data_IF_307536855398
#
_entry.id   IF_307536855398
#
_cell.length_a   1.000
_cell.length_b   1.000
_cell.length_c   1.000
_cell.angle_alpha   90.00
_cell.angle_beta   90.00
_cell.angle_gamma   90.00
#
_symmetry.space_group_name_H-M   'P 1'
#
loop_
_entity.id
_entity.type
_entity.pdbx_description
1 polymer ?
#
# COMPACT_ATOMS: atom_id res chain seq x y z
N UNK A 1 -47.30 0.65 -31.18
CA UNK A 1 -46.45 0.84 -30.79
C UNK A 1 -45.55 -0.91 -30.72
N UNK A 2 -44.52 -1.51 -31.92
CA UNK A 2 -43.98 -2.63 -31.92
C UNK A 2 -42.28 -2.24 -30.93
N UNK A 3 -41.89 -2.82 -30.29
CA UNK A 3 -40.98 -3.49 -29.69
C UNK A 3 -39.69 -4.15 -30.46
N UNK A 4 -38.70 -3.14 -30.88
CA UNK A 4 -37.49 -3.39 -31.78
C UNK A 4 -36.82 -4.51 -30.72
N UNK A 5 -36.65 -5.56 -30.80
CA UNK A 5 -35.84 -7.00 -30.30
C UNK A 5 -34.04 -6.43 -31.04
N UNK A 6 -33.41 -6.09 -29.80
CA UNK A 6 -32.13 -5.95 -29.77
C UNK A 6 -31.14 -7.70 -30.04
N UNK A 7 -31.33 -7.96 -31.11
CA UNK A 7 -30.52 -9.74 -30.80
C UNK A 7 -29.00 -9.14 -30.40
N UNK A 8 -28.65 -9.43 -29.50
CA UNK A 8 -26.66 -9.89 -29.39
C UNK A 8 -25.99 -10.03 -30.77
N UNK A 9 -25.29 -9.97 -31.65
CA UNK A 9 -24.38 -11.17 -32.21
C UNK A 9 -23.00 -11.99 -31.41
N UNK A 10 -23.22 -13.05 -31.59
CA UNK A 10 -22.41 -14.13 -31.18
C UNK A 10 -21.50 -14.42 -31.84
N UNK A 11 -20.00 -14.58 -31.27
CA UNK A 11 -18.60 -14.50 -32.08
C UNK A 11 -17.98 -16.27 -31.46
N UNK A 12 -17.97 -17.56 -32.24
CA UNK A 12 -17.97 -18.36 -31.77
C UNK A 12 -16.31 -18.37 -32.12
N UNK A 13 -15.21 -18.92 -31.19
CA UNK A 13 -13.68 -18.93 -31.82
C UNK A 13 -13.64 -20.02 -30.93
N UNK A 14 -12.83 -21.21 -32.28
CA UNK A 14 -12.26 -22.47 -31.34
C UNK A 14 -10.62 -22.39 -31.89
N UNK A 15 -10.27 -22.67 -30.82
CA UNK A 15 -8.52 -23.12 -30.67
C UNK A 15 -8.06 -24.55 -31.35
N UNK A 16 -7.12 -24.94 -31.65
CA UNK A 16 -6.45 -26.10 -32.09
C UNK A 16 -6.27 -26.68 -30.58
N UNK A 17 -6.39 -27.74 -30.68
CA UNK A 17 -5.93 -28.86 -29.00
C UNK A 17 -4.67 -28.47 -28.43
N UNK A 18 -4.13 -28.43 -29.29
CA UNK A 18 -2.46 -28.36 -29.05
C UNK A 18 -1.68 -27.18 -28.72
N UNK A 19 -2.10 -26.19 -29.44
CA UNK A 19 -1.95 -24.56 -29.37
C UNK A 19 -2.75 -23.56 -29.02
N UNK A 20 -2.79 -23.28 -27.94
CA UNK A 20 -3.45 -22.24 -26.98
C UNK A 20 -3.19 -20.88 -27.85
N UNK A 21 -2.48 -20.59 -28.40
CA UNK A 21 -2.51 -18.86 -28.91
C UNK A 21 -2.72 -19.74 -30.75
N UNK A 22 -3.29 -20.36 -31.41
CA UNK A 22 -3.44 -20.97 -32.55
C UNK A 22 -5.27 -21.07 -32.85
N UNK A 23 -5.10 -20.27 -33.53
CA UNK A 23 -7.46 -20.03 -33.65
C UNK A 23 -8.05 -20.80 -34.88
N UNK A 24 -8.23 -21.96 -35.11
CA UNK A 24 -8.82 -22.45 -36.49
C UNK A 24 -9.82 -22.26 -36.67
N UNK A 25 -11.17 -21.55 -36.06
CA UNK A 25 -11.73 -20.91 -37.16
C UNK A 25 -12.57 -20.11 -36.23
N UNK A 26 -13.51 -18.92 -36.94
CA UNK A 26 -13.83 -17.80 -36.29
C UNK A 26 -15.90 -17.73 -36.61
N UNK A 27 -16.47 -18.38 -36.52
CA UNK A 27 -17.69 -18.62 -36.67
C UNK A 27 -19.02 -17.04 -36.21
N UNK A 28 -19.05 -16.07 -37.37
CA UNK A 28 -20.07 -14.89 -36.86
C UNK A 28 -21.52 -15.27 -37.44
N UNK A 29 -22.60 -15.39 -36.73
CA UNK A 29 -23.85 -16.18 -36.78
C UNK A 29 -24.86 -14.69 -37.37
N UNK A 30 -24.30 -13.49 -37.44
CA UNK A 30 -25.10 -12.38 -37.67
C UNK A 30 -23.83 -11.46 -38.76
N UNK A 31 -23.47 -11.69 -39.58
CA UNK A 31 -22.94 -10.66 -40.33
C UNK A 31 -22.34 -9.20 -40.12
N UNK A 32 -22.01 -9.21 -38.97
CA UNK A 32 -21.60 -7.55 -38.83
C UNK A 32 -19.92 -7.92 -39.16
N UNK A 33 -19.68 -6.97 -40.00
CA UNK A 33 -18.18 -5.97 -40.52
C UNK A 33 -17.45 -6.42 -38.57
N UNK A 34 -16.18 -7.18 -38.90
CA UNK A 34 -14.76 -6.45 -37.82
C UNK A 34 -13.45 -6.68 -38.79
N UNK A 35 -13.04 -6.11 -38.41
CA UNK A 35 -11.84 -5.54 -38.55
C UNK A 35 -10.63 -6.22 -37.67
N UNK A 36 -10.51 -7.23 -38.42
CA UNK A 36 -8.58 -8.37 -37.81
C UNK A 36 -7.99 -7.89 -38.14
N UNK A 37 -7.24 -7.20 -37.01
CA UNK A 37 -5.80 -6.78 -37.44
C UNK A 37 -4.83 -7.78 -37.02
N UNK A 38 -4.62 -8.44 -38.15
CA UNK A 38 -3.28 -9.52 -37.79
C UNK A 38 -1.71 -8.61 -38.19
N UNK A 39 -1.15 -8.28 -37.04
CA UNK A 39 -0.12 -7.87 -37.06
C UNK A 39 1.01 -9.21 -37.50
N UNK A 40 1.60 -9.01 -38.91
CA UNK A 40 2.49 -9.57 -39.20
C UNK A 40 3.89 -9.46 -38.82
N UNK A 41 4.23 -10.63 -37.63
CA UNK A 41 5.88 -10.64 -37.05
C UNK A 41 6.65 -10.98 -38.22
N UNK A 42 7.36 -10.05 -38.86
CA UNK A 42 8.63 -9.71 -39.42
C UNK A 42 9.62 -9.03 -38.47
N UNK A 43 10.16 -8.97 -37.92
CA UNK A 43 11.51 -8.54 -37.41
C UNK A 43 12.63 -9.33 -36.32
N UNK A 44 13.68 -9.93 -36.99
CA UNK A 44 14.89 -10.14 -36.23
C UNK A 44 15.27 -10.45 -34.39
N UNK A 45 15.03 -11.35 -34.26
CA UNK A 45 16.12 -12.04 -33.15
C UNK A 45 16.81 -10.91 -32.33
N UNK A 46 16.41 -10.24 -31.30
CA UNK A 46 16.97 -10.03 -30.35
C UNK A 46 17.02 -11.05 -29.08
N UNK A 47 17.47 -11.79 -28.67
CA UNK A 47 17.08 -12.70 -27.46
C UNK A 47 16.69 -11.92 -26.48
N UNK A 48 15.14 -12.09 -25.97
CA UNK A 48 14.57 -11.41 -24.90
C UNK A 48 14.97 -11.86 -23.80
N UNK A 49 15.96 -10.53 -23.49
CA UNK A 49 16.46 -11.39 -21.92
C UNK A 49 15.56 -12.21 -21.20
N UNK A 50 16.03 -13.39 -20.58
CA UNK A 50 15.46 -14.68 -19.58
C UNK A 50 14.69 -13.85 -18.72
N UNK A 51 13.55 -13.46 -18.32
CA UNK A 51 12.94 -13.52 -17.00
C UNK A 51 12.98 -14.58 -16.22
N UNK A 52 13.99 -14.37 -15.43
CA UNK A 52 13.95 -15.16 -14.29
C UNK A 52 12.44 -15.64 -13.84
N UNK A 53 11.94 -16.46 -13.55
CA UNK A 53 10.66 -17.25 -13.23
C UNK A 53 11.40 -17.82 -12.04
N UNK A 54 11.13 -16.89 -10.89
CA UNK A 54 11.20 -16.88 -9.64
C UNK A 54 10.76 -18.16 -9.09
N UNK A 55 11.43 -19.47 -9.13
CA UNK A 55 10.99 -20.63 -8.75
C UNK A 55 10.46 -20.76 -7.48
N UNK A 56 8.88 -19.89 -7.30
CA UNK A 56 7.78 -19.71 -6.16
C UNK A 56 7.74 -21.21 -5.39
N UNK A 57 8.44 -21.57 -4.50
CA UNK A 57 7.89 -22.99 -4.09
C UNK A 57 6.39 -22.77 -3.46
N UNK A 58 5.75 -23.35 -4.59
CA UNK A 58 4.14 -23.73 -4.34
C UNK A 58 3.72 -25.04 -3.83
N UNK A 59 4.74 -25.26 -2.96
CA UNK A 59 4.62 -26.29 -1.86
C UNK A 59 4.55 -25.76 -0.26
N UNK A 60 4.49 -24.72 -0.76
CA UNK A 60 4.20 -23.89 0.68
C UNK A 60 2.41 -24.08 1.19
N UNK A 61 2.13 -24.32 2.10
CA UNK A 61 0.71 -24.61 3.09
C UNK A 61 0.00 -23.00 3.45
N UNK A 62 1.12 -21.51 2.93
CA UNK A 62 0.68 -20.55 3.66
C UNK A 62 2.08 -19.80 2.53
N UNK A 63 1.83 -18.13 2.72
CA UNK A 63 2.47 -16.77 2.36
C UNK A 63 2.40 -16.44 3.64
N UNK A 64 3.90 -15.46 3.72
CA UNK A 64 4.40 -14.51 4.17
C UNK A 64 4.14 -13.01 4.01
N UNK A 65 3.81 -12.52 5.58
CA UNK A 65 3.50 -11.07 5.05
C UNK A 65 4.43 -9.83 6.36
N UNK A 66 4.94 -9.36 5.76
CA UNK A 66 5.96 -8.67 6.98
C UNK A 66 5.33 -6.75 6.68
N UNK A 67 5.48 -6.06 7.82
CA UNK A 67 4.41 -4.61 7.89
C UNK A 67 5.89 -3.95 8.90
N UNK A 68 6.40 -3.11 8.35
CA UNK A 68 7.36 -2.03 8.57
C UNK A 68 7.45 -1.09 8.58
N UNK A 69 7.31 -0.21 10.06
CA UNK A 69 7.27 1.23 10.07
C UNK A 69 9.18 1.47 10.19
N UNK A 70 9.40 2.22 8.46
CA UNK A 70 11.21 2.82 8.54
C UNK A 70 11.10 3.87 9.31
N UNK A 71 10.28 4.29 9.52
CA UNK A 71 11.11 5.91 10.21
C UNK A 71 12.01 6.72 9.53
N UNK A 72 11.08 6.72 8.09
CA UNK A 72 12.08 7.56 7.14
C UNK A 72 11.85 9.09 7.43
N UNK A 73 11.05 9.91 8.67
CA UNK A 73 10.80 11.09 8.73
C UNK A 73 12.24 12.34 8.55
N UNK A 74 12.12 13.15 8.20
CA UNK A 74 12.78 14.09 8.18
C UNK A 74 12.67 15.34 9.67
N UNK A 75 11.25 15.67 8.91
CA UNK A 75 10.82 16.80 10.15
C UNK A 75 10.70 16.49 11.54
N UNK A 76 10.09 15.22 12.07
CA UNK A 76 9.94 15.16 13.00
C UNK A 76 10.92 14.10 14.02
N UNK A 77 12.11 13.63 13.12
CA UNK A 77 12.87 12.48 13.48
C UNK A 77 12.99 11.72 12.28
N UNK A 78 13.97 10.80 13.11
CA UNK A 78 14.34 9.90 11.57
C UNK A 78 15.72 10.33 10.58
N UNK A 79 17.22 10.64 11.44
CA UNK A 79 17.82 10.72 11.16
C UNK A 79 18.88 9.72 10.18
N UNK A 80 19.56 9.57 9.36
CA UNK A 80 20.09 8.96 8.69
C UNK A 80 19.55 8.02 7.77
N UNK A 81 18.55 8.67 7.24
CA UNK A 81 17.41 7.63 6.55
C UNK A 81 17.68 6.50 5.28
N UNK A 82 18.93 7.29 5.00
CA UNK A 82 19.74 6.40 3.46
C UNK A 82 20.12 5.61 4.37
N UNK A 83 21.24 5.28 5.58
CA UNK A 83 21.72 4.07 6.07
C UNK A 83 21.34 3.26 6.73
N UNK A 84 20.04 4.08 6.90
CA UNK A 84 18.79 2.65 8.04
C UNK A 84 17.87 2.29 6.66
N UNK A 85 17.62 2.57 5.68
CA UNK A 85 17.06 1.99 4.54
C UNK A 85 17.95 0.83 3.71
N UNK A 86 19.49 1.38 4.07
CA UNK A 86 20.28 0.28 3.26
C UNK A 86 20.65 -0.54 4.78
N UNK A 87 20.26 -0.40 5.68
CA UNK A 87 20.64 -1.71 6.65
C UNK A 87 19.10 -2.69 6.52
N UNK A 88 18.44 -1.97 6.44
CA UNK A 88 17.03 -2.97 6.25
C UNK A 88 17.03 -3.60 4.62
N UNK A 89 17.65 -2.56 3.68
CA UNK A 89 17.72 -3.67 2.98
C UNK A 89 18.79 -4.45 2.69
N UNK A 90 19.79 -4.92 3.16
CA UNK A 90 20.79 -5.75 3.30
C UNK A 90 20.11 -6.89 4.15
N UNK A 91 19.32 -6.40 5.50
CA UNK A 91 18.67 -7.46 6.15
C UNK A 91 17.70 -7.89 5.55
N UNK A 92 17.30 -7.67 4.75
CA UNK A 92 15.59 -8.32 3.86
C UNK A 92 16.53 -8.90 2.45
N UNK A 93 17.46 -8.56 2.25
CA UNK A 93 18.14 -10.20 1.33
C UNK A 93 19.25 -10.75 1.40
N UNK A 94 19.65 -10.50 2.45
CA UNK A 94 20.53 -11.95 3.48
C UNK A 94 19.67 -13.22 3.66
N UNK A 95 20.55 -14.28 3.21
CA UNK A 95 19.94 -15.42 3.13
C UNK A 95 19.01 -16.29 4.71
N UNK A 96 19.85 -15.56 5.27
CA UNK A 96 19.20 -15.78 6.82
C UNK A 96 17.72 -15.18 7.21
N UNK A 97 17.25 -14.50 6.60
CA UNK A 97 16.23 -13.47 6.67
C UNK A 97 15.11 -13.95 5.83
N UNK A 98 14.11 -14.45 6.27
CA UNK A 98 12.87 -15.34 5.74
C UNK A 98 12.67 -14.74 4.62
N UNK A 99 12.00 -15.70 3.42
CA UNK A 99 11.53 -15.20 2.39
C UNK A 99 9.78 -14.78 2.59
N UNK A 100 9.39 -12.95 2.07
CA UNK A 100 8.00 -13.05 2.48
C UNK A 100 7.76 -12.95 1.06
N UNK A 101 6.66 -12.84 0.69
CA UNK A 101 5.24 -12.76 -0.31
C UNK A 101 4.88 -11.27 -0.69
N UNK A 102 4.73 -10.75 0.42
CA UNK A 102 4.34 -9.39 0.23
C UNK A 102 5.11 -8.52 1.87
N UNK A 103 5.27 -7.34 1.92
CA UNK A 103 6.25 -5.91 2.25
C UNK A 103 5.27 -5.16 2.21
N UNK A 104 4.74 -4.73 3.45
CA UNK A 104 4.08 -3.11 3.09
C UNK A 104 4.95 -2.12 4.78
N UNK A 105 5.26 -1.84 3.86
CA UNK A 105 6.50 -0.68 4.41
C UNK A 105 5.50 0.63 5.11
N UNK A 106 6.01 1.46 5.99
CA UNK A 106 5.49 2.80 6.48
C UNK A 106 6.45 3.70 6.62
N UNK A 107 6.37 5.19 6.54
CA UNK A 107 7.24 5.86 6.76
C UNK A 107 9.18 5.78 5.58
N UNK A 108 8.35 5.41 4.82
CA UNK A 108 9.69 5.63 3.54
C UNK A 108 9.25 6.30 2.64
N UNK A 109 9.39 8.03 3.60
CA UNK A 109 8.81 9.42 2.84
C UNK A 109 9.58 9.63 1.74
N UNK A 110 9.21 10.31 0.65
CA UNK A 110 9.29 11.04 -0.26
C UNK A 110 8.75 12.58 -0.29
N UNK A 111 9.39 13.79 -0.10
CA UNK A 111 9.30 15.35 0.09
C UNK A 111 8.77 15.85 -1.27
N UNK A 112 7.75 16.75 -1.70
CA UNK A 112 7.38 17.30 -2.78
C UNK A 112 8.75 18.11 -3.48
N UNK A 113 8.64 18.05 -4.49
CA UNK A 113 10.09 18.62 -5.43
C UNK A 113 9.98 20.04 -4.83
N UNK A 114 9.17 20.67 -4.83
CA UNK A 114 9.25 22.28 -4.96
C UNK A 114 9.65 22.57 -3.39
N UNK A 115 9.31 21.87 -2.23
CA UNK A 115 9.36 22.18 -0.79
C UNK A 115 10.69 21.65 -0.64
N UNK A 116 11.22 20.53 -0.83
CA UNK A 116 12.55 19.68 -0.33
C UNK A 116 13.36 18.92 -1.22
N UNK A 117 13.39 19.52 -2.66
CA UNK A 117 14.14 19.13 -3.53
C UNK A 117 13.79 17.65 -3.97
N UNK A 118 12.46 16.94 -3.31
CA UNK A 118 12.54 15.75 -3.57
C UNK A 118 12.95 14.78 -2.83
N UNK A 119 13.77 15.22 -1.62
CA UNK A 119 13.97 14.43 -0.32
C UNK A 119 13.48 13.19 -0.81
N UNK A 120 14.25 11.49 -0.08
CA UNK A 120 13.42 10.54 0.26
C UNK A 120 13.98 9.51 -1.21
N UNK A 121 13.93 10.57 -2.67
CA UNK A 121 13.19 10.17 -3.94
C UNK A 121 14.50 9.01 -3.94
N UNK A 122 15.50 9.18 -4.32
CA UNK A 122 17.08 8.10 -4.08
C UNK A 122 16.68 7.18 -3.41
N UNK A 123 16.60 7.74 -2.10
CA UNK A 123 16.48 6.52 -1.21
C UNK A 123 15.49 5.29 -1.50
N UNK A 124 13.95 5.72 -1.66
CA UNK A 124 13.25 4.88 -1.53
C UNK A 124 13.52 4.19 -3.10
N UNK A 125 14.04 4.69 -4.11
CA UNK A 125 14.34 4.03 -5.59
C UNK A 125 15.53 3.19 -5.51
N UNK A 126 16.49 2.84 -4.67
CA UNK A 126 17.37 2.72 -4.33
C UNK A 126 17.03 1.16 -3.63
N UNK A 127 16.33 1.32 -2.93
CA UNK A 127 15.98 0.13 -1.82
C UNK A 127 14.58 -0.68 -3.09
N UNK A 128 13.80 -0.46 -3.86
CA UNK A 128 13.27 -0.58 -4.82
C UNK A 128 13.81 -1.46 -6.10
N UNK A 129 14.81 -0.80 -6.21
CA UNK A 129 15.94 -1.49 -7.28
C UNK A 129 16.92 -2.56 -6.77
N UNK A 130 17.26 -2.31 -5.36
CA UNK A 130 18.28 -3.44 -4.66
C UNK A 130 17.64 -4.66 -4.55
N UNK A 131 15.92 -4.56 -4.24
CA UNK A 131 15.35 -5.69 -3.65
C UNK A 131 14.84 -6.63 -4.89
N UNK A 132 14.85 -5.88 -6.24
CA UNK A 132 14.12 -5.52 -6.85
C UNK A 132 14.32 -7.63 -7.66
N UNK A 133 15.46 -8.49 -7.18
CA UNK A 133 15.34 -9.61 -7.57
C UNK A 133 15.00 -10.54 -6.96
N UNK A 134 14.73 -9.80 -5.70
CA UNK A 134 13.45 -10.88 -4.44
C UNK A 134 11.92 -10.73 -4.30
N UNK A 135 11.68 -8.99 -4.96
CA UNK A 135 10.82 -8.47 -4.77
C UNK A 135 10.04 -7.96 -5.97
N UNK A 136 10.10 -8.29 -7.62
CA UNK A 136 10.11 -7.67 -8.67
C UNK A 136 8.99 -6.90 -8.82
N UNK A 137 7.94 -7.18 -7.81
CA UNK A 137 6.96 -6.26 -8.27
C UNK A 137 6.74 -5.07 -7.17
N UNK A 138 6.80 -3.77 -6.66
CA UNK A 138 6.57 -2.79 -6.01
C UNK A 138 5.23 -1.66 -6.63
N UNK A 139 4.84 -0.88 -5.38
CA UNK A 139 3.80 -0.08 -5.62
C UNK A 139 4.27 1.07 -4.27
N UNK A 140 4.32 2.22 -4.98
CA UNK A 140 4.28 3.61 -3.96
C UNK A 140 3.14 4.41 -3.98
N UNK A 141 2.74 5.52 -3.58
CA UNK A 141 1.68 6.06 -3.36
C UNK A 141 2.28 7.13 -4.45
N UNK A 142 1.88 8.03 -5.30
CA UNK A 142 1.83 9.09 -6.37
C UNK A 142 2.28 9.94 -5.48
N UNK A 143 3.77 10.90 -5.41
CA UNK A 143 4.32 11.63 -4.67
C UNK A 143 3.23 13.05 -4.89
N UNK A 144 2.57 13.45 -3.78
CA UNK A 144 1.79 14.65 -4.06
C UNK A 144 2.07 16.18 -4.47
N UNK A 145 1.45 16.66 -5.59
CA UNK A 145 1.63 17.61 -6.51
C UNK A 145 2.29 19.11 -5.67
N UNK A 146 1.61 18.65 -4.17
CA UNK A 146 1.24 19.90 -3.68
C UNK A 146 1.21 19.24 -1.73
N UNK A 147 2.30 19.93 -1.14
CA UNK A 147 1.95 19.04 0.62
C UNK A 147 3.82 19.18 0.61
N UNK A 148 4.24 18.69 1.44
CA UNK A 148 5.52 18.46 1.84
C UNK A 148 6.52 17.29 1.58
N UNK A 149 5.31 16.17 2.16
CA UNK A 149 5.49 14.53 2.17
C UNK A 149 4.52 13.95 1.60
N UNK A 150 4.53 12.29 1.14
CA UNK A 150 3.55 11.36 0.84
C UNK A 150 3.13 10.52 1.61
N UNK A 151 2.33 9.39 1.24
CA UNK A 151 1.91 8.82 2.46
C UNK A 151 3.38 7.67 3.13
N UNK A 152 4.56 8.19 2.82
CA UNK A 152 5.48 7.23 3.36
C UNK A 152 5.14 5.74 2.74
N UNK A 153 4.16 4.93 2.59
CA UNK A 153 3.79 3.58 2.31
C UNK A 153 4.21 3.26 1.34
N UNK A 154 4.90 2.33 1.28
CA UNK A 154 5.16 1.18 -0.08
C UNK A 154 4.92 -0.40 0.13
N UNK A 155 4.77 -0.84 -0.91
CA UNK A 155 4.00 -2.58 -0.77
C UNK A 155 5.17 -2.89 -2.02
N UNK A 156 6.03 -4.18 -1.49
CA UNK A 156 6.61 -4.94 -2.09
C UNK A 156 6.30 -6.57 -2.20
N UNK A 157 6.40 -7.06 -3.17
CA UNK A 157 5.66 -8.12 -3.60
C UNK A 157 6.69 -9.60 -4.19
N UNK A 158 7.08 -10.73 -4.08
CA UNK A 158 7.07 -11.33 -4.78
C UNK A 158 6.06 -11.85 -6.08
N UNK A 159 4.69 -11.00 -5.40
CA UNK A 159 3.90 -11.72 -6.47
C UNK A 159 3.28 -10.20 -7.68
N UNK A 160 2.46 -10.68 -8.47
CA UNK A 160 2.26 -9.64 -9.28
C UNK A 160 1.18 -8.56 -8.70
N UNK A 161 1.51 -7.69 -8.76
CA UNK A 161 0.45 -6.61 -8.31
C UNK A 161 -0.17 -5.64 -9.31
N UNK A 162 -1.38 -6.03 -9.20
CA UNK A 162 -2.20 -5.47 -9.87
C UNK A 162 -2.52 -4.13 -9.63
N UNK A 163 -3.30 -3.18 -10.79
CA UNK A 163 -3.77 -1.80 -10.41
C UNK A 163 -4.08 -1.34 -9.68
N UNK A 164 -3.37 -0.60 -8.47
CA UNK A 164 -4.03 -0.26 -7.10
C UNK A 164 -4.65 1.10 -7.34
N UNK A 165 -5.33 1.33 -6.06
CA UNK A 165 -5.75 2.13 -5.73
C UNK A 165 -4.94 3.15 -4.41
N UNK A 166 -5.16 4.12 -4.28
CA UNK A 166 -5.20 4.85 -3.02
C UNK A 166 -5.54 6.18 -2.79
N UNK A 167 -5.94 6.59 -1.49
CA UNK A 167 -6.40 7.29 -0.62
C UNK A 167 -6.16 7.81 0.44
N UNK A 168 -5.68 8.96 0.18
CA UNK A 168 -5.75 9.95 1.34
C UNK A 168 -6.74 10.18 2.44
N UNK A 169 -6.14 10.37 3.86
CA UNK A 169 -7.04 10.00 4.55
C UNK A 169 -8.22 11.57 4.46
N UNK A 170 -9.58 11.66 4.56
CA UNK A 170 -10.16 12.71 4.62
C UNK A 170 -9.73 13.88 5.91
N UNK A 171 -9.44 13.03 6.66
CA UNK A 171 -9.13 13.98 8.09
C UNK A 171 -7.54 13.69 8.44
N UNK A 172 -6.92 14.67 8.98
CA UNK A 172 -5.96 14.51 9.89
C UNK A 172 -5.58 15.29 10.92
N UNK A 173 -4.44 15.10 11.69
CA UNK A 173 -3.89 16.18 13.05
C UNK A 173 -2.99 17.41 12.40
N UNK A 174 -3.37 18.68 12.81
CA UNK A 174 -2.10 19.56 12.31
C UNK A 174 -1.33 19.45 12.12
N UNK A 175 -0.38 18.57 12.73
CA UNK A 175 0.80 18.34 12.68
C UNK A 175 1.05 17.18 11.54
N UNK A 176 0.00 16.32 11.05
CA UNK A 176 -0.24 15.47 10.00
C UNK A 176 -0.34 16.20 8.68
N UNK A 177 -0.75 17.41 8.37
CA UNK A 177 -1.51 18.23 7.74
C UNK A 177 0.03 18.15 6.53
N UNK A 178 1.36 17.85 6.73
CA UNK A 178 2.38 17.95 5.97
C UNK A 178 2.53 16.80 5.20
N UNK A 179 2.30 15.92 5.88
CA UNK A 179 2.25 14.47 5.21
C UNK A 179 0.84 13.68 4.87
N UNK A 180 0.94 13.27 3.59
CA UNK A 180 -0.32 12.76 2.55
C UNK A 180 -0.75 11.45 3.03
N UNK A 181 -0.82 11.24 4.55
CA UNK A 181 -1.19 10.23 4.86
C UNK A 181 -2.54 9.41 4.14
N UNK A 182 -2.63 8.34 4.08
CA UNK A 182 -3.63 7.03 3.35
C UNK A 182 -3.75 6.16 3.65
N UNK A 183 -4.33 5.08 2.80
CA UNK A 183 -4.51 3.97 2.50
C UNK A 183 -3.70 3.46 1.09
N UNK A 184 -3.04 2.38 0.93
CA UNK A 184 -2.83 1.90 -0.60
C UNK A 184 -3.53 0.63 -0.60
N UNK A 185 -5.09 0.19 -1.55
CA UNK A 185 -5.34 -0.79 -2.06
C UNK A 185 -4.60 -1.76 -2.92
N UNK A 186 -4.07 -2.73 -2.70
CA UNK A 186 -3.99 -3.26 -4.09
C UNK A 186 -3.77 -4.86 -4.06
N UNK A 187 -4.56 -4.96 -5.70
CA UNK A 187 -4.87 -7.05 -5.07
C UNK A 187 -3.76 -7.28 -6.06
N UNK A 188 -3.48 -8.25 -5.36
CA UNK A 188 -2.20 -9.62 -5.19
C UNK A 188 -2.67 -11.08 -5.99
N UNK A 189 -2.15 -11.50 -6.56
CA UNK A 189 -2.84 -13.12 -6.54
C UNK A 189 -1.50 -13.82 -6.35
N UNK A 190 -1.57 -14.81 -5.03
CA UNK A 190 -0.80 -15.76 -4.36
C UNK A 190 -1.74 -16.86 -4.72
N UNK A 191 -0.81 -17.98 -5.17
CA UNK A 191 -1.27 -19.15 -5.83
C UNK A 191 -2.58 -19.57 -6.74
N UNK A 192 -2.63 -18.84 -8.00
CA UNK A 192 -4.42 -18.43 -7.88
C UNK A 192 -5.48 -17.81 -7.44
N UNK A 193 -5.26 -17.45 -6.36
CA UNK A 193 -5.68 -16.84 -5.83
C UNK A 193 -5.99 -15.29 -5.05
N UNK A 194 -6.91 -14.91 -5.58
CA UNK A 194 -6.79 -12.90 -6.01
C UNK A 194 -6.64 -12.64 -4.12
N UNK A 195 -5.79 -11.75 -2.95
CA UNK A 195 -5.59 -11.46 -2.35
C UNK A 195 -5.99 -9.64 -2.42
N UNK A 196 -6.49 -8.69 -1.60
CA UNK A 196 -7.02 -7.39 -2.00
C UNK A 196 -5.69 -7.34 -0.37
N UNK A 197 -4.66 -6.77 -0.36
CA UNK A 197 -3.76 -6.10 0.28
C UNK A 197 -3.97 -4.74 0.72
N UNK A 198 -4.34 -4.24 1.80
CA UNK A 198 -3.96 -2.78 1.91
C UNK A 198 -2.89 -2.27 2.93
N UNK A 199 -2.04 -1.72 2.81
CA UNK A 199 -1.00 -0.91 3.37
C UNK A 199 -1.23 0.47 3.76
N UNK A 200 -1.65 0.90 5.12
CA UNK A 200 -2.13 2.17 5.92
C UNK A 200 -0.74 2.82 6.61
N UNK A 201 -0.53 3.80 7.07
CA UNK A 201 -0.05 4.56 8.47
C UNK A 201 -1.04 5.36 8.95
N UNK A 202 -1.78 5.33 10.29
CA UNK A 202 -2.57 6.05 10.61
C UNK A 202 -2.07 7.06 11.22
N UNK A 203 -2.96 7.92 11.60
CA UNK A 203 -2.25 9.74 12.79
C UNK A 203 -2.10 9.17 14.14
N UNK A 204 -0.66 9.91 14.12
CA UNK A 204 0.26 9.12 15.41
C UNK A 204 -0.10 10.24 16.66
N UNK A 205 -1.07 11.15 16.42
CA UNK A 205 -1.32 12.25 17.30
C UNK A 205 -1.65 11.85 18.70
N UNK A 206 -1.37 12.54 19.69
CA UNK A 206 -1.85 12.34 21.36
C UNK A 206 -2.69 13.06 21.43
N UNK A 207 -3.43 14.22 21.36
CA UNK A 207 -4.63 14.90 21.50
C UNK A 207 -5.64 14.60 20.25
N UNK A 208 -7.28 13.96 20.84
CA UNK A 208 -8.20 14.00 19.62
C UNK A 208 -7.77 12.47 18.25
N UNK A 209 -6.88 12.08 18.53
CA UNK A 209 -6.11 11.46 18.06
C UNK A 209 -6.85 9.98 17.97
N UNK A 210 -7.29 9.30 18.81
CA UNK A 210 -8.91 8.39 18.45
C UNK A 210 -9.64 8.55 17.34
N UNK A 211 -10.50 9.56 17.68
CA UNK A 211 -11.05 10.36 16.66
C UNK A 211 -11.29 10.51 15.32
N UNK A 212 -9.90 10.67 15.35
CA UNK A 212 -9.25 10.44 13.94
C UNK A 212 -9.22 9.62 12.97
N UNK A 213 -7.98 8.58 13.64
CA UNK A 213 -8.26 6.91 13.27
C UNK A 213 -9.33 6.37 13.36
N UNK A 214 -10.64 6.36 13.93
CA UNK A 214 -11.62 6.05 14.21
C UNK A 214 -12.39 6.65 12.68
N UNK A 215 -12.08 7.68 12.20
CA UNK A 215 -12.70 8.20 10.68
C UNK A 215 -11.85 7.39 9.42
N UNK A 216 -10.47 7.58 9.66
CA UNK A 216 -9.50 6.56 8.70
C UNK A 216 -9.89 5.23 8.98
N UNK A 217 -10.11 4.82 9.96
CA UNK A 217 -10.14 3.36 9.81
C UNK A 217 -12.09 3.30 8.87
N UNK A 218 -13.13 4.25 9.62
CA UNK A 218 -14.10 4.00 8.68
C UNK A 218 -14.50 4.31 6.84
N UNK A 219 -13.34 5.69 6.91
CA UNK A 219 -12.51 5.27 5.29
C UNK A 219 -12.57 4.21 4.82
N UNK A 220 -11.36 3.19 5.40
CA UNK A 220 -10.58 1.82 4.60
C UNK A 220 -12.19 1.16 4.79
N UNK A 221 -13.10 0.79 5.99
CA UNK A 221 -13.84 -0.25 6.01
C UNK A 221 -14.97 0.27 4.98
N UNK A 222 -15.22 1.37 4.77
CA UNK A 222 -16.83 1.88 3.49
C UNK A 222 -15.60 1.27 2.10
N UNK A 223 -14.41 2.13 2.28
CA UNK A 223 -13.93 1.34 0.59
C UNK A 223 -13.70 -0.46 0.39
N UNK A 224 -13.56 -1.34 1.66
CA UNK A 224 -13.32 -2.68 1.53
C UNK A 224 -15.17 -2.76 1.19
N UNK A 225 -15.80 -3.09 2.01
CA UNK A 225 -17.39 -2.71 1.94
C UNK A 225 -18.13 -2.60 0.53
N UNK A 226 -17.47 -1.45 -0.42
CA UNK A 226 -18.22 -0.92 -1.04
C UNK A 226 -17.41 -1.55 -2.44
N UNK A 227 -16.15 -2.13 -2.20
CA UNK A 227 -15.52 -1.86 -3.58
C UNK A 227 -15.22 -3.43 -3.72
N UNK A 228 -14.74 -4.17 -2.53
CA UNK A 228 -13.96 -5.50 -2.18
C UNK A 228 -14.71 -6.22 -1.58
N UNK A 229 -16.19 -6.40 -0.84
CA UNK A 229 -17.22 -7.41 -0.53
C UNK A 229 -17.35 -8.18 -0.92
N UNK A 230 -16.84 -9.66 0.00
CA UNK A 230 -16.70 -11.10 -0.45
C UNK A 230 -15.53 -10.92 -0.74
N UNK A 231 -14.24 -9.84 -1.15
CA UNK A 231 -12.76 -10.79 -1.50
C UNK A 231 -11.99 -11.32 -0.15
N UNK A 232 -10.72 -11.84 -0.16
CA UNK A 232 -9.63 -12.15 0.61
C UNK A 232 -9.10 -10.35 0.78
N UNK A 233 -8.66 -10.63 2.49
CA UNK A 233 -8.84 -8.74 2.49
C UNK A 233 -7.72 -9.34 3.69
N UNK A 234 -6.49 -8.65 3.77
CA UNK A 234 -5.59 -8.28 4.85
C UNK A 234 -5.15 -6.46 4.79
N UNK A 235 -5.44 -6.12 5.81
CA UNK A 235 -4.98 -4.93 6.57
C UNK A 235 -3.93 -4.96 6.99
N UNK A 236 -2.73 -3.97 6.67
CA UNK A 236 -1.07 -3.99 6.78
C UNK A 236 -0.80 -2.61 7.57
N UNK A 237 -0.34 -2.48 8.50
CA UNK A 237 0.62 -0.96 9.19
C UNK A 237 0.42 -0.97 10.38
N UNK A 238 1.39 0.62 10.35
CA UNK A 238 1.27 0.81 11.78
C UNK A 238 -0.45 1.40 12.18
N UNK A 239 -1.05 1.47 12.48
CA UNK A 239 -2.48 1.98 13.39
C UNK A 239 -2.38 2.80 13.86
N UNK A 240 -1.18 3.11 14.88
CA UNK A 240 -1.25 3.76 15.90
C UNK A 240 -2.08 3.49 16.99
N UNK A 241 -2.44 2.26 17.00
CA UNK A 241 -3.31 2.66 18.44
C UNK A 241 -2.97 1.18 19.03
N UNK A 242 -2.82 1.45 20.53
CA UNK A 242 -1.76 0.33 21.73
C UNK A 242 -2.96 -1.01 21.52
N UNK A 243 -2.59 -2.09 21.66
CA UNK A 243 -2.63 -3.75 21.65
C UNK A 243 -3.55 -3.15 23.22
N UNK A 244 -5.01 -3.64 22.94
CA UNK A 244 -5.28 -4.31 24.46
C UNK A 244 -5.90 -3.00 25.30
N UNK A 245 -5.43 -1.80 24.15
CA UNK A 245 -6.34 -0.24 24.64
C UNK A 245 -8.00 -0.36 24.69
N UNK A 246 -9.04 0.57 24.92
CA UNK A 246 -9.95 0.47 24.77
C UNK A 246 -10.57 0.84 22.98
N UNK A 247 -9.64 1.62 22.82
CA UNK A 247 -9.26 2.38 21.14
C UNK A 247 -8.78 1.16 20.58
N UNK A 248 -8.17 0.09 20.80
CA UNK A 248 -8.02 -1.14 20.14
C UNK A 248 -9.49 -1.96 20.29
N UNK A 249 -10.35 -2.34 21.20
CA UNK A 249 -11.89 -2.97 21.44
C UNK A 249 -12.56 -1.79 19.97
N UNK A 250 -12.75 -0.80 20.68
CA UNK A 250 -13.63 0.02 19.77
C UNK A 250 -12.98 -0.22 18.34
N UNK A 251 -12.01 -0.27 17.53
CA UNK A 251 -11.61 -0.72 16.53
C UNK A 251 -11.92 -2.14 15.74
N UNK A 252 -11.73 -3.26 16.44
CA UNK A 252 -12.26 -4.16 16.56
C UNK A 252 -13.55 -4.66 16.15
N UNK A 253 -14.52 -3.41 16.63
CA UNK A 253 -15.88 -3.41 16.63
C UNK A 253 -16.40 -3.17 15.96
N UNK A 254 -15.64 -1.51 15.07
CA UNK A 254 -15.72 -1.09 14.03
C UNK A 254 -15.82 -1.77 13.03
N UNK A 255 -14.58 -2.77 12.82
CA UNK A 255 -14.15 -4.05 11.76
C UNK A 255 -15.18 -5.17 11.94
N UNK A 256 -15.94 -5.76 12.64
CA UNK A 256 -17.16 -6.57 12.82
C UNK A 256 -17.64 -6.26 11.36
N UNK A 257 -18.01 -5.61 10.61
CA UNK A 257 -18.70 -5.23 9.41
C UNK A 257 -17.89 -6.06 8.29
N UNK A 258 -16.76 -6.23 8.02
CA UNK A 258 -15.46 -6.97 8.03
C UNK A 258 -15.26 -7.95 8.42
N UNK A 259 -15.52 -8.32 9.12
CA UNK A 259 -14.92 -9.59 9.75
C UNK A 259 -13.10 -9.28 9.94
N UNK A 260 -12.77 -8.60 9.91
CA UNK A 260 -11.31 -8.39 10.21
C UNK A 260 -10.95 -9.00 11.56
N UNK A 261 -10.09 -9.67 11.79
CA UNK A 261 -9.56 -10.27 12.77
C UNK A 261 -8.23 -10.32 13.19
N UNK A 262 -7.82 -9.68 14.10
CA UNK A 262 -6.10 -9.20 14.22
C UNK A 262 -5.63 -10.56 14.41
N UNK A 263 -4.17 -10.99 13.32
CA UNK A 263 -3.34 -12.43 13.30
C UNK A 263 -2.29 -12.79 13.57
N UNK A 264 -1.93 -11.17 14.72
CA UNK A 264 -0.41 -10.76 15.22
C UNK A 264 -0.55 -11.75 16.70
N UNK A 265 0.58 -11.47 17.20
CA UNK A 265 1.25 -12.41 17.91
C UNK A 265 0.75 -11.51 19.49
N UNK A 266 -0.02 -12.20 20.23
CA UNK A 266 -0.90 -11.41 21.84
C UNK A 266 0.38 -10.72 22.20
N UNK A 267 1.04 -11.48 22.52
CA UNK A 267 2.85 -10.04 23.28
C UNK A 267 3.45 -9.94 22.20
N UNK A 268 4.28 -9.07 22.41
CA UNK A 268 5.70 -8.35 21.79
C UNK A 268 5.09 -6.76 21.21
N UNK A 269 6.01 -5.93 21.58
CA UNK A 269 6.21 -4.63 21.12
C UNK A 269 6.31 -4.73 19.80
N UNK A 270 5.93 -3.72 19.12
CA UNK A 270 6.71 -3.24 18.13
C UNK A 270 7.08 -1.87 17.52
N UNK A 271 6.86 -0.81 18.55
CA UNK A 271 6.94 -0.30 19.02
C UNK A 271 7.84 0.52 19.75
N UNK A 272 9.11 1.49 20.05
CA UNK A 272 9.86 1.60 21.33
C UNK A 272 10.05 0.20 22.43
N UNK A 273 9.90 -0.62 21.97
CA UNK A 273 10.18 -2.05 22.80
C UNK A 273 9.33 -2.55 23.83
N UNK A 274 8.07 -1.60 24.15
CA UNK A 274 6.84 -1.84 24.89
C UNK A 274 5.61 -1.38 24.62
N UNK A 275 5.16 -0.96 23.62
CA UNK A 275 3.85 -0.66 22.75
C UNK A 275 3.75 -1.70 21.47
N UNK A 276 3.02 -1.77 21.81
CA UNK A 276 2.32 -2.83 20.18
C UNK A 276 1.28 -1.61 19.18
N UNK A 277 1.66 -1.29 18.15
CA UNK A 277 1.37 -0.63 16.72
C UNK A 277 1.06 -0.88 16.01
N UNK A 278 1.79 -1.51 15.38
CA UNK A 278 1.87 -2.68 13.96
C UNK A 278 0.93 -3.79 14.10
N UNK A 279 0.08 -4.09 12.79
CA UNK A 279 -0.96 -4.77 12.77
C UNK A 279 -1.41 -5.45 11.29
N UNK A 280 -1.71 -6.66 11.04
CA UNK A 280 -1.53 -7.44 10.18
C UNK A 280 -2.88 -7.89 10.53
N UNK A 281 -3.91 -7.50 10.13
CA UNK A 281 -5.61 -7.96 10.06
C UNK A 281 -6.47 -8.39 9.21
N UNK A 282 -6.98 -9.41 9.55
CA UNK A 282 -7.59 -10.66 8.19
C UNK A 282 -8.69 -10.77 8.18
N UNK A 283 -9.84 -11.19 7.16
CA UNK A 283 -11.09 -11.76 7.17
C UNK A 283 -11.22 -12.94 7.37
N UNK A 284 -12.18 -13.56 7.31
CA UNK A 284 -12.77 -14.86 7.25
C UNK A 284 -11.95 -15.75 6.15
N UNK A 285 -11.71 -15.08 5.06
CA UNK A 285 -11.23 -15.77 4.00
C UNK A 285 -9.50 -16.08 4.12
N UNK A 286 -8.71 -16.03 5.09
CA UNK A 286 -7.98 -15.79 5.63
C UNK A 286 -7.19 -16.14 6.80
N UNK A 287 -6.53 -16.74 7.43
CA UNK A 287 -5.94 -17.12 8.56
C UNK A 287 -4.72 -17.33 9.03
N UNK A 288 -4.11 -16.93 9.90
CA UNK A 288 -2.84 -17.04 10.46
C UNK A 288 -2.58 -18.26 11.16
N UNK A 289 -1.11 -18.58 10.84
CA UNK A 289 -0.95 -20.13 11.02
C UNK A 289 0.71 -19.87 12.03
N UNK A 290 1.20 -18.49 12.23
CA UNK A 290 2.15 -18.09 12.95
C UNK A 290 2.39 -16.79 12.62
N UNK A 291 2.82 -16.14 13.98
CA UNK A 291 3.45 -14.83 13.75
C UNK A 291 4.36 -14.06 14.62
N UNK A 292 5.04 -13.16 14.18
CA UNK A 292 6.69 -12.91 14.95
C UNK A 292 6.36 -11.45 14.87
N UNK A 293 7.63 -10.82 15.79
CA UNK A 293 7.82 -9.57 16.24
C UNK A 293 9.54 -9.67 15.57
N UNK A 294 9.75 -8.77 14.52
CA UNK A 294 11.21 -9.32 14.03
C UNK A 294 11.88 -8.02 14.21
N UNK A 295 13.04 -7.80 14.28
CA UNK A 295 14.22 -6.87 14.19
C UNK A 295 15.63 -6.63 13.30
N UNK A 296 15.20 -5.43 12.51
CA UNK A 296 16.41 -5.80 11.56
C UNK A 296 17.64 -4.72 12.26
N UNK A 297 17.96 -4.89 13.15
CA UNK A 297 19.09 -4.37 13.81
C UNK A 297 19.88 -5.34 14.16
N UNK A 298 19.66 -6.32 14.36
CA UNK A 298 20.84 -7.84 14.62
C UNK A 298 21.75 -7.72 13.51
N UNK A 299 21.91 -6.82 12.74
CA UNK A 299 22.85 -6.74 11.48
C UNK A 299 23.91 -5.98 11.74
N UNK A 300 24.02 -4.93 12.13
CA UNK A 300 24.43 -3.79 12.64
C UNK A 300 25.74 -3.83 13.23
N UNK A 301 26.70 -4.81 12.85
CA UNK A 301 28.34 -5.41 13.74
C UNK A 301 29.01 -4.19 13.55
N UNK A 302 28.51 -2.86 12.79
CA UNK A 302 29.92 -2.01 12.73
C UNK A 302 29.34 -0.61 13.52
N UNK A 303 28.15 -0.58 13.60
CA UNK A 303 27.38 0.93 14.59
C UNK A 303 26.55 -0.20 15.67
N UNK A 304 26.90 -0.24 16.54
CA UNK A 304 25.60 -1.04 17.56
C UNK A 304 24.63 -0.02 18.08
N UNK A 305 25.13 1.27 17.75
CA UNK A 305 24.26 2.60 18.12
C UNK A 305 23.17 2.63 17.05
N UNK A 306 23.37 1.94 15.89
CA UNK A 306 22.30 2.58 14.77
C UNK A 306 21.26 1.61 15.05
N UNK A 307 20.30 1.93 15.15
CA UNK A 307 18.36 1.46 15.05
C UNK A 307 18.21 1.84 13.55
N UNK A 308 17.44 0.59 13.25
CA UNK A 308 16.96 0.72 11.83
C UNK A 308 15.76 1.91 11.86
N UNK A 309 15.24 1.30 12.83
CA UNK A 309 13.47 1.61 13.12
C UNK A 309 13.32 1.74 14.42
N UNK A 310 12.28 2.77 15.17
CA UNK A 310 11.94 2.89 16.28
C UNK A 310 10.48 2.30 16.41
N UNK A 311 10.46 1.37 15.66
CA UNK A 311 9.61 0.44 15.43
C UNK A 311 10.71 -0.94 15.01
N UNK A 312 9.91 -1.82 15.41
CA UNK A 312 10.33 -3.42 15.07
C UNK A 312 8.89 -4.08 14.04
N UNK A 313 9.46 -4.72 13.34
CA UNK A 313 9.09 -5.50 12.17
C UNK A 313 8.25 -6.14 12.93
N UNK A 314 6.48 -6.45 11.99
CA UNK A 314 5.64 -7.73 12.65
C UNK A 314 5.52 -8.88 10.84
N UNK A 315 5.80 -9.60 11.55
CA UNK A 315 5.23 -10.56 10.21
C UNK A 315 4.46 -11.75 10.82
N UNK A 316 3.57 -12.01 9.84
CA UNK A 316 2.56 -13.22 9.86
C UNK A 316 2.60 -14.09 8.53
N UNK A 317 2.46 -15.48 9.18
CA UNK A 317 2.46 -16.81 7.94
C UNK A 317 0.90 -17.09 8.09
N UNK A 318 0.20 -16.73 6.96
CA UNK A 318 -1.19 -16.49 6.32
C UNK A 318 -1.28 -18.02 5.50
N UNK A 319 -2.91 -18.31 5.70
CA UNK A 319 -3.28 -19.17 4.47
C UNK A 319 -4.76 -18.68 4.22
N UNK A 320 -5.09 -19.23 3.26
CA UNK A 320 -6.54 -19.51 2.53
C UNK A 320 -6.88 -20.47 3.38
N UNK A 321 -8.28 -20.06 3.69
CA UNK A 321 -9.38 -20.79 4.61
C UNK A 321 -9.41 -21.67 3.36
N UNK A 322 -10.46 -22.78 3.72
CA UNK A 322 -11.30 -23.27 2.59
C UNK A 322 -12.39 -22.70 2.56
N UNK A 323 -13.26 -21.76 3.03
CA UNK A 323 -14.11 -21.27 2.54
C UNK A 323 -13.46 -19.94 1.65
N UNK A 324 -14.20 -20.12 0.61
CA UNK A 324 -14.21 -19.35 -0.51
C UNK A 324 -15.11 -18.03 -0.46
N UNK A 325 -14.63 -16.88 -0.71
CA UNK A 325 -15.54 -15.84 -0.69
C UNK A 325 -16.61 -16.12 -1.83
N UNK A 326 -17.93 -15.32 -1.89
CA UNK A 326 -19.16 -15.75 -2.97
C UNK A 326 -18.58 -15.13 -4.02
N UNK A 327 -18.74 -15.39 -5.08
CA UNK A 327 -18.30 -15.06 -6.23
C UNK A 327 -18.93 -13.38 -6.41
N UNK A 328 -17.51 -12.55 -6.40
CA UNK A 328 -17.71 -11.20 -6.52
C UNK A 328 -17.95 -10.67 -7.52
N UNK A 329 -19.06 -10.02 -7.89
CA UNK A 329 -19.31 -9.13 -8.73
C UNK A 329 -18.49 -8.01 -8.45
N UNK A 330 -17.68 -7.77 -9.41
CA UNK A 330 -17.10 -6.46 -9.27
C UNK A 330 -17.91 -5.71 -9.87
N UNK A 331 -18.44 -4.75 -8.90
CA UNK A 331 -18.97 -3.30 -9.21
C UNK A 331 -17.95 -2.57 -9.17
N UNK A 332 -17.63 -1.92 -10.21
CA UNK A 332 -16.86 -0.97 -10.88
C UNK A 332 -17.77 0.37 -10.36
N UNK A 333 -17.45 0.83 -8.65
CA UNK A 333 -17.74 2.42 -8.84
C UNK A 333 -17.48 3.75 -9.60
N UNK A 334 -17.64 3.98 -9.93
CA UNK A 334 -17.16 5.38 -10.84
C UNK A 334 -16.55 6.58 -9.50
N UNK A 335 -15.51 7.04 -9.77
CA UNK A 335 -14.23 7.94 -9.01
C UNK A 335 -15.52 9.22 -8.77
N UNK A 336 -15.96 9.05 -7.54
CA UNK A 336 -16.63 10.63 -7.41
C UNK A 336 -15.72 11.74 -7.73
N UNK A 337 -16.17 12.94 -7.84
CA UNK A 337 -15.05 14.10 -8.15
C UNK A 337 -15.35 14.71 -6.97
N UNK A 338 -15.69 14.05 -5.57
CA UNK A 338 -15.62 14.86 -4.06
C UNK A 338 -14.34 14.58 -3.72
N UNK A 339 -13.45 13.80 -3.77
CA UNK A 339 -12.12 13.13 -3.09
C UNK A 339 -11.21 14.78 -3.76
N UNK A 340 -11.37 15.03 -4.92
CA UNK A 340 -10.09 16.36 -5.48
C UNK A 340 -10.51 17.28 -5.24
N UNK A 341 -12.30 17.79 -4.89
CA UNK A 341 -12.78 18.82 -4.65
C UNK A 341 -12.60 19.27 -3.10
N UNK A 342 -12.67 18.07 -2.42
CA UNK A 342 -11.90 18.41 -0.95
C UNK A 342 -10.33 18.70 -0.85
N UNK A 343 -10.06 18.08 -1.73
CA UNK A 343 -8.15 18.62 -2.01
C UNK A 343 -8.30 20.21 -1.86
N UNK A 344 -9.05 20.70 -3.00
CA UNK A 344 -8.81 22.16 -3.75
C UNK A 344 -9.33 23.10 -2.12
N UNK A 345 -10.17 22.32 -1.49
CA UNK A 345 -10.44 23.38 -0.16
C UNK A 345 -9.42 22.97 0.71
N UNK A 346 -8.91 22.27 0.75
CA UNK A 346 -7.79 22.30 2.01
C UNK A 346 -6.93 22.90 1.21
N UNK A 347 -6.11 23.24 0.37
CA UNK A 347 -5.47 23.83 -0.53
C UNK A 347 -5.50 25.16 -0.20
N UNK A 348 -6.66 25.80 -0.48
CA UNK A 348 -7.41 27.45 -0.49
C UNK A 348 -7.26 27.79 1.40
N UNK A 349 -7.29 26.75 2.04
CA UNK A 349 -7.33 27.24 3.97
C UNK A 349 -5.28 26.91 4.02
N UNK A 350 -4.67 26.16 3.50
CA UNK A 350 -3.11 26.18 3.23
C UNK A 350 -2.47 27.55 2.90
N UNK A 351 -2.95 27.92 1.68
CA UNK A 351 -2.54 28.58 0.87
C UNK A 351 -2.87 30.19 1.85
N UNK A 352 -3.87 30.24 2.60
CA UNK A 352 -4.30 31.59 3.02
C UNK A 352 -3.25 31.44 4.11
N UNK A 353 -3.26 30.44 5.14
CA UNK A 353 -2.52 30.19 6.44
C UNK A 353 -0.74 30.57 6.67
N UNK A 354 -0.42 29.91 5.24
CA UNK A 354 1.07 30.47 4.41
C UNK A 354 0.98 31.58 4.04
N UNK A 355 0.32 32.27 3.43
CA UNK A 355 -0.04 33.76 3.13
C UNK A 355 0.06 34.88 4.29
N UNK A 356 -0.53 34.44 5.29
CA UNK A 356 -0.74 35.22 6.73
C UNK A 356 0.15 35.14 7.55
N UNK A 357 1.14 34.21 7.10
CA UNK A 357 2.65 33.85 8.19
C UNK A 357 3.68 34.87 7.70
N UNK A 358 3.81 34.86 6.10
CA UNK A 358 4.36 35.63 5.32
C UNK A 358 3.98 36.99 5.32
N UNK A 359 3.14 37.60 5.03
CA UNK A 359 2.66 38.84 6.15
C UNK A 359 2.75 39.01 6.65
N UNK A 360 2.67 38.45 8.01
CA UNK A 360 3.09 38.83 9.76
C UNK A 360 4.94 38.80 9.64
N UNK A 361 5.49 38.13 9.18
CA UNK A 361 7.05 37.84 8.80
C UNK A 361 7.21 39.44 8.40
N UNK A 362 6.85 39.79 7.24
CA UNK A 362 7.08 41.06 6.59
C UNK A 362 6.94 42.03 6.95
N UNK A 363 5.48 42.35 8.35
CA UNK A 363 5.09 43.61 8.94
C UNK A 363 5.54 43.47 9.94
N UNK A 364 6.12 42.48 10.40
CA UNK A 364 7.30 42.24 11.55
C UNK A 364 8.70 42.51 11.49
N UNK A 365 8.98 42.59 10.49
CA UNK A 365 10.23 43.29 9.95
C UNK A 365 10.36 44.23 9.97
N UNK A 366 9.32 45.45 8.74
CA UNK A 366 9.23 46.54 8.99
C UNK A 366 8.70 47.09 9.93
N UNK A 367 8.42 46.87 11.02
CA UNK A 367 8.25 47.59 12.61
C UNK A 367 9.82 47.66 13.19
N UNK A 368 10.62 46.42 12.76
CA UNK A 368 11.83 46.15 13.66
C UNK A 368 12.98 47.31 12.85
N UNK A 369 12.81 47.61 11.54
CA UNK A 369 13.62 48.56 10.85
C UNK A 369 13.09 50.15 11.13
N UNK A 370 11.86 50.25 11.76
CA UNK A 370 11.58 51.17 11.50
C UNK A 370 12.01 52.30 12.74
N UNK A 371 12.49 51.31 14.31
CA UNK A 371 13.15 51.66 15.31
C UNK A 371 14.90 52.19 15.07
N UNK A 372 15.05 51.80 14.21
CA UNK A 372 16.55 52.43 14.03
C UNK A 372 16.64 53.33 13.30
#
# INVERSE_FOLDING_TARGET
MMSANNVLATVKVQSIPDNSNAISSVENTNMARFDIETKSMEEKSKQAPINPELNIDCSRSGFRVLTYNLWCHRVVGGWHSSRRLNTFTSWLLDNSTPFYDIICLQEVFVCNPLLLLNYGSGQRANLIKTVKSKYPYSYTADSPWFGVQDSGCLILSAHKIQPCHQEPFSGCSLSELVTHKGYMCCKITITNKDLIVINTHLNAGMQNSAAIRARQFVQINDHITTCHAGHRVILCGDLNIEYGSKEYNDMLQSLFINRLMDSTPKAGATYARSIRLDYILTNQYVSSTGSAVVSADEKNQNDPKLMVSDHEGLEVTLKFTNTEPPNAQITIVPRSNKARARQIKGLAAFLATVLSAIIYYYLFQSQLDSHH
#
